data_IF_956690093569
#
_entry.id   IF_956690093569
#
_cell.length_a   1.000
_cell.length_b   1.000
_cell.length_c   1.000
_cell.angle_alpha   90.00
_cell.angle_beta   90.00
_cell.angle_gamma   90.00
#
_symmetry.space_group_name_H-M   'P 1'
#
loop_
_entity.id
_entity.type
_entity.pdbx_description
1 polymer ?
#
# COMPACT_ATOMS: atom_id res chain seq x y z
N UNK A 1 -5.48 5.14 1.11
CA UNK A 1 -4.26 3.49 0.87
C UNK A 1 -3.57 3.62 -0.60
N UNK A 2 -4.31 3.79 -1.85
CA UNK A 2 -3.99 4.04 -3.19
C UNK A 2 -2.86 4.67 -3.07
N UNK A 3 -3.72 5.94 -3.12
CA UNK A 3 -3.31 7.17 -2.94
C UNK A 3 -1.58 7.30 -1.83
N UNK A 4 -1.77 6.94 -0.92
CA UNK A 4 -0.54 6.69 0.04
C UNK A 4 0.51 5.80 -0.57
N UNK A 5 0.22 5.05 -0.98
CA UNK A 5 1.33 4.46 -2.05
C UNK A 5 1.89 5.22 -3.19
N UNK A 6 0.73 5.70 -3.90
CA UNK A 6 1.01 6.50 -5.10
C UNK A 6 2.03 8.22 -4.65
N UNK A 7 1.73 8.63 -3.65
CA UNK A 7 2.31 10.08 -2.88
C UNK A 7 3.45 9.82 -1.97
N UNK A 8 3.15 8.60 -1.23
CA UNK A 8 4.60 8.50 -0.34
C UNK A 8 6.32 7.54 -0.75
N UNK A 9 6.03 7.48 -2.05
CA UNK A 9 6.88 7.27 -3.13
C UNK A 9 8.04 5.67 -2.00
N UNK A 10 7.40 4.97 -1.14
CA UNK A 10 8.23 4.41 -0.49
C UNK A 10 8.55 4.54 1.22
N UNK A 11 8.81 6.21 1.05
CA UNK A 11 9.29 6.88 1.85
C UNK A 11 9.15 6.31 3.05
N UNK A 12 7.62 5.97 3.65
CA UNK A 12 6.55 5.32 4.71
C UNK A 12 7.06 3.90 4.78
N UNK A 13 6.99 3.18 5.73
CA UNK A 13 6.98 1.57 5.56
C UNK A 13 5.68 1.36 6.17
N UNK A 14 5.52 0.49 4.86
CA UNK A 14 4.29 -0.44 5.01
C UNK A 14 3.50 -0.43 6.00
N UNK A 15 3.63 -1.08 7.20
CA UNK A 15 3.41 -1.32 8.51
C UNK A 15 2.25 0.01 8.77
N UNK A 16 3.74 1.19 8.82
CA UNK A 16 2.56 2.35 9.42
C UNK A 16 1.97 3.22 8.56
N UNK A 17 1.81 2.77 7.21
CA UNK A 17 0.29 2.95 6.34
C UNK A 17 -0.26 2.36 6.32
N UNK A 18 -0.28 1.04 6.87
CA UNK A 18 -1.91 -0.11 7.22
C UNK A 18 -1.90 -0.02 8.82
N UNK A 19 -1.17 0.34 9.74
CA UNK A 19 -1.56 0.92 10.86
C UNK A 19 -2.70 2.54 10.65
N UNK A 20 -2.28 3.49 9.99
CA UNK A 20 -3.09 4.56 9.88
C UNK A 20 -4.36 4.29 9.31
N UNK A 21 -4.08 3.33 8.15
CA UNK A 21 -5.88 3.31 7.59
C UNK A 21 -7.10 2.11 8.45
N UNK A 22 -6.05 1.15 9.09
CA UNK A 22 -7.09 0.81 10.74
C UNK A 22 -8.39 1.56 11.09
N UNK A 23 -7.23 2.89 11.16
CA UNK A 23 -8.18 3.98 12.09
C UNK A 23 -9.27 4.80 10.88
N UNK A 24 -9.11 4.84 10.06
CA UNK A 24 -10.25 5.58 8.85
C UNK A 24 -11.36 5.54 9.01
N UNK A 25 -12.60 6.00 9.58
CA UNK A 25 -13.66 5.91 9.87
C UNK A 25 -14.18 7.51 9.12
N UNK A 26 -14.80 7.17 7.53
CA UNK A 26 -14.76 8.02 6.68
C UNK A 26 -15.84 9.61 7.06
N UNK A 27 -15.19 10.49 7.68
CA UNK A 27 -15.37 12.34 6.80
C UNK A 27 -14.64 12.85 7.62
N UNK A 28 -14.43 13.13 8.78
CA UNK A 28 -13.52 13.71 10.11
C UNK A 28 -11.90 13.04 9.86
N UNK A 29 -11.92 12.02 9.68
CA UNK A 29 -10.26 10.96 10.23
C UNK A 29 -9.31 10.97 8.99
N UNK A 30 -9.74 11.85 7.57
CA UNK A 30 -8.97 11.82 6.46
C UNK A 30 -8.44 12.56 6.45
N UNK A 31 -8.54 14.14 6.88
CA UNK A 31 -7.74 15.21 6.84
C UNK A 31 -7.07 15.23 8.02
N UNK A 32 -7.04 14.80 8.97
CA UNK A 32 -6.19 14.03 10.03
C UNK A 32 -4.91 13.38 9.76
N UNK A 33 -5.60 11.93 8.78
CA UNK A 33 -4.74 11.01 8.35
C UNK A 33 -3.88 11.61 7.32
N UNK A 34 -4.00 12.65 6.55
CA UNK A 34 -3.75 13.19 5.31
C UNK A 34 -2.56 14.04 6.31
N UNK A 35 -2.51 15.40 7.01
CA UNK A 35 -1.34 15.64 7.71
C UNK A 35 -0.59 14.99 8.55
N UNK A 36 -0.83 13.75 9.05
CA UNK A 36 -0.05 12.85 9.87
C UNK A 36 1.07 12.12 8.17
N UNK A 37 0.52 11.83 7.41
CA UNK A 37 0.91 11.00 6.25
C UNK A 37 1.93 12.18 6.25
N UNK A 38 1.52 13.44 5.60
CA UNK A 38 2.98 14.55 5.38
C UNK A 38 4.06 14.32 5.94
N UNK A 39 3.31 14.43 7.47
CA UNK A 39 4.52 14.74 8.53
C UNK A 39 5.53 13.80 8.93
N UNK A 40 4.67 12.49 8.30
CA UNK A 40 5.89 10.98 8.54
C UNK A 40 6.85 11.00 7.12
N UNK A 41 6.06 11.49 5.91
CA UNK A 41 6.46 11.92 4.76
C UNK A 41 7.75 13.00 4.45
N UNK A 42 7.41 14.16 5.56
CA UNK A 42 8.48 14.96 5.73
C UNK A 42 9.70 14.83 7.17
N UNK A 43 9.21 13.93 8.16
CA UNK A 43 10.79 13.78 8.75
C UNK A 43 11.21 12.24 8.27
N UNK A 44 10.66 11.61 7.53
CA UNK A 44 11.67 10.47 6.29
C UNK A 44 12.17 11.84 5.65
N UNK A 45 12.02 12.56 4.73
CA UNK A 45 12.53 13.08 4.07
C UNK A 45 13.93 14.41 4.60
N UNK A 46 13.72 14.80 6.11
CA UNK A 46 14.72 15.14 6.42
C UNK A 46 16.12 14.19 6.54
N UNK A 47 16.31 12.99 7.00
CA UNK A 47 16.93 11.76 6.77
C UNK A 47 17.87 11.99 5.00
N UNK A 48 17.37 12.31 4.35
CA UNK A 48 17.63 12.33 3.25
C UNK A 48 18.12 13.64 2.39
N UNK A 49 17.95 15.14 3.43
CA UNK A 49 18.04 16.44 2.42
C UNK A 49 19.37 16.43 2.13
N UNK A 50 20.58 15.54 2.32
CA UNK A 50 21.89 15.55 1.92
C UNK A 50 22.21 14.39 0.67
N UNK A 51 20.89 13.86 0.27
CA UNK A 51 20.79 12.12 -0.50
C UNK A 51 19.83 12.50 -1.49
N UNK A 52 19.70 11.67 -2.61
CA UNK A 52 18.91 11.28 -3.83
C UNK A 52 17.30 10.98 -2.82
N UNK A 53 15.86 11.32 -2.96
CA UNK A 53 15.36 10.62 -2.04
C UNK A 53 14.93 9.12 -2.81
N UNK A 54 14.81 8.58 -1.42
CA UNK A 54 14.09 7.05 -1.67
C UNK A 54 12.77 6.88 -3.10
N UNK A 55 13.17 6.38 -4.01
CA UNK A 55 12.10 6.06 -4.95
C UNK A 55 11.62 4.22 -5.00
N UNK A 56 10.29 4.12 -4.62
CA UNK A 56 9.95 2.93 -4.75
C UNK A 56 9.77 2.29 -5.44
N UNK A 57 10.16 1.30 -6.04
CA UNK A 57 10.29 0.42 -6.86
C UNK A 57 8.50 -0.17 -7.61
N UNK A 58 8.34 -0.41 -8.63
CA UNK A 58 6.97 -0.43 -8.93
C UNK A 58 6.43 -1.86 -8.42
N UNK A 59 7.00 -2.76 -8.10
CA UNK A 59 6.82 -3.64 -7.25
C UNK A 59 6.33 -3.61 -5.99
N UNK A 60 7.19 -2.73 -5.38
CA UNK A 60 6.72 -2.00 -3.55
C UNK A 60 5.78 -1.42 -3.53
N UNK A 61 5.08 -0.43 -4.70
CA UNK A 61 4.31 0.49 -4.65
C UNK A 61 3.11 -1.01 -4.70
N UNK A 62 2.76 -1.98 -6.07
CA UNK A 62 1.77 -2.79 -6.27
C UNK A 62 1.48 -3.67 -5.23
N UNK A 63 3.11 -4.36 -4.23
CA UNK A 63 2.63 -5.41 -3.35
C UNK A 63 1.74 -4.29 -1.91
N UNK A 64 2.51 -3.23 -1.31
CA UNK A 64 1.70 -2.63 -0.55
C UNK A 64 0.10 -2.13 -1.00
N UNK A 65 -0.10 -1.67 -1.67
CA UNK A 65 -1.37 -1.40 -2.35
C UNK A 65 -2.48 -2.89 -2.61
N UNK A 66 -2.09 -3.95 -2.97
CA UNK A 66 -2.33 -5.20 -2.94
C UNK A 66 -2.79 -5.55 -1.52
N UNK A 67 -1.59 -5.71 -0.86
CA UNK A 67 -1.97 -6.07 0.62
C UNK A 67 -2.83 -5.42 1.67
N UNK A 68 -2.60 -3.96 1.67
CA UNK A 68 -3.91 -3.10 2.21
C UNK A 68 -5.18 -3.26 1.67
N UNK A 69 -5.65 -3.78 0.34
CA UNK A 69 -6.58 -3.90 -0.19
C UNK A 69 -7.24 -4.90 0.30
N UNK A 70 -6.82 -6.36 0.36
CA UNK A 70 -7.19 -6.96 1.48
C UNK A 70 -7.23 -6.98 2.65
N UNK A 71 -6.25 -6.56 3.64
CA UNK A 71 -6.44 -6.78 4.94
C UNK A 71 -7.80 -5.35 5.05
N UNK A 72 -8.15 -4.39 4.26
CA UNK A 72 -8.88 -3.06 4.84
C UNK A 72 -9.81 -3.19 4.55
N UNK A 73 -10.01 -3.89 3.25
CA UNK A 73 -11.21 -3.80 2.26
C UNK A 73 -12.24 -5.25 1.98
N UNK A 74 -11.04 -6.05 2.25
CA UNK A 74 -11.68 -7.72 2.07
C UNK A 74 -11.51 -8.03 3.32
N UNK A 75 -11.10 -7.86 4.58
CA UNK A 75 -10.72 -7.75 6.01
C UNK A 75 -10.05 -9.32 6.16
N UNK A 76 -9.05 -9.58 4.96
CA UNK A 76 -8.57 -10.80 4.78
C UNK A 76 -7.35 -10.55 5.91
N UNK A 77 -6.89 -11.27 6.74
CA UNK A 77 -5.86 -12.04 8.04
C UNK A 77 -4.38 -11.95 6.85
N UNK A 78 -3.42 -12.46 7.19
CA UNK A 78 -2.10 -12.17 6.96
C UNK A 78 -2.00 -13.57 6.54
N UNK A 79 -1.72 -13.73 4.96
CA UNK A 79 -1.42 -15.11 4.42
C UNK A 79 -2.39 -15.75 4.16
N UNK A 80 -3.91 -14.89 4.21
CA UNK A 80 -5.16 -15.14 3.68
C UNK A 80 -4.84 -14.75 1.71
N UNK A 81 -5.72 -15.68 1.17
CA UNK A 81 -5.82 -15.11 -0.25
C UNK A 81 -6.85 -14.65 -0.65
N UNK A 82 -7.42 -13.65 -1.63
CA UNK A 82 -9.04 -13.27 -1.72
C UNK A 82 -9.44 -14.49 -2.90
N UNK A 83 -10.94 -14.28 -2.60
CA UNK A 83 -11.54 -15.66 -3.64
C UNK A 83 -11.42 -14.38 -5.42
N UNK A 84 -11.44 -15.73 -6.42
CA UNK A 84 -11.48 -15.46 -7.43
C UNK A 84 -12.02 -14.22 -8.19
N UNK A 85 -13.06 -13.55 -7.54
CA UNK A 85 -13.97 -12.63 -7.74
C UNK A 85 -13.25 -11.24 -7.20
N UNK A 86 -12.85 -11.29 -6.37
CA UNK A 86 -12.16 -9.96 -5.67
C UNK A 86 -10.56 -9.86 -6.04
N UNK A 87 -9.81 -11.38 -6.33
CA UNK A 87 -8.24 -10.88 -6.61
C UNK A 87 -8.70 -10.30 -8.23
N UNK A 88 -9.62 -10.48 -9.16
CA UNK A 88 -10.06 -10.09 -10.24
C UNK A 88 -10.12 -8.14 -10.01
N UNK A 89 -10.21 -7.94 -9.40
CA UNK A 89 -11.41 -6.41 -8.59
C UNK A 89 -9.91 -5.74 -8.49
N UNK A 90 -9.01 -6.45 -7.43
CA UNK A 90 -7.86 -6.01 -6.98
C UNK A 90 -7.38 -5.74 -8.00
N UNK A 91 -6.72 -6.30 -9.04
CA UNK A 91 -5.67 -6.62 -10.30
C UNK A 91 -6.40 -4.87 -11.07
N UNK A 92 -7.73 -4.98 -11.00
CA UNK A 92 -8.38 -3.66 -11.98
C UNK A 92 -7.95 -2.76 -11.30
N UNK A 93 -8.38 -2.69 -9.68
CA UNK A 93 -8.01 -1.25 -8.72
C UNK A 93 -6.49 -0.74 -9.09
N UNK A 94 -5.87 -1.79 -8.78
CA UNK A 94 -4.12 -1.53 -8.53
C UNK A 94 -3.67 -1.03 -9.86
N UNK A 95 -3.59 -1.49 -11.39
CA UNK A 95 -3.60 -1.22 -12.69
C UNK A 95 -3.64 -0.04 -12.56
N UNK A 96 -5.04 0.15 -12.27
CA UNK A 96 -5.43 1.88 -12.51
C UNK A 96 -5.04 2.75 -11.62
N UNK A 97 -4.45 2.57 -10.36
CA UNK A 97 -4.10 3.63 -9.43
C UNK A 97 -2.29 3.57 -9.42
N UNK A 98 -1.82 2.18 -9.79
CA UNK A 98 -0.42 2.36 -10.32
C UNK A 98 0.30 2.24 -11.21
N UNK A 99 1.09 3.37 -11.74
CA UNK A 99 1.66 3.71 -13.10
C UNK A 99 2.58 2.66 -13.61
N UNK A 100 2.71 2.02 -14.69
CA UNK A 100 3.51 0.95 -15.25
C UNK A 100 3.18 -0.54 -14.56
N UNK A 101 2.35 -0.67 -13.56
CA UNK A 101 1.44 -1.56 -13.04
C UNK A 101 1.14 -2.59 -14.66
N UNK A 102 1.58 -3.87 -14.64
CA UNK A 102 1.00 -4.73 -15.89
C UNK A 102 -0.11 -5.15 -14.99
N UNK A 103 -1.18 -5.64 -15.30
CA UNK A 103 -2.14 -6.87 -15.42
C UNK A 103 -1.60 -8.12 -14.47
N UNK A 104 -0.65 -8.76 -15.54
CA UNK A 104 0.12 -10.35 -15.62
C UNK A 104 0.39 -9.98 -13.78
N UNK A 105 1.95 -8.76 -13.99
CA UNK A 105 2.53 -8.29 -12.33
C UNK A 105 1.46 -8.32 -10.91
N UNK A 106 0.78 -8.01 -11.47
CA UNK A 106 -0.51 -7.42 -10.21
C UNK A 106 -1.00 -8.94 -9.55
N UNK A 107 -1.77 -9.81 -10.29
CA UNK A 107 -2.06 -10.87 -10.53
C UNK A 107 -1.37 -11.61 -9.66
N UNK A 108 0.06 -11.68 -9.90
CA UNK A 108 1.09 -12.94 -9.89
C UNK A 108 1.37 -12.26 -8.23
N UNK A 109 1.37 -10.82 -8.06
CA UNK A 109 1.57 -10.03 -6.70
C UNK A 109 0.36 -11.06 -5.67
N UNK A 110 -0.86 -10.59 -6.52
CA UNK A 110 -2.17 -11.17 -5.70
C UNK A 110 -2.30 -12.48 -5.09
N UNK A 111 -1.67 -13.31 -6.01
CA UNK A 111 -1.61 -15.19 -5.76
C UNK A 111 -0.49 -15.18 -4.85
N UNK A 112 0.64 -14.54 -5.24
CA UNK A 112 1.55 -14.89 -4.34
C UNK A 112 1.83 -14.14 -2.40
N UNK A 113 0.43 -13.35 -2.13
CA UNK A 113 0.17 -13.30 -0.75
C UNK A 113 0.31 -14.24 0.18
N UNK A 114 0.08 -14.87 -0.28
CA UNK A 114 -0.39 -15.97 1.48
C UNK A 114 1.15 -16.50 1.39
N UNK A 115 2.38 -16.33 0.59
CA UNK A 115 3.00 -16.97 0.99
C UNK A 115 4.40 -15.42 1.71
N UNK A 116 4.07 -14.26 1.26
CA UNK A 116 4.21 -12.82 1.89
C UNK A 116 3.66 -12.73 3.40
N UNK A 117 2.82 -13.06 3.91
CA UNK A 117 2.55 -12.98 5.49
C UNK A 117 4.02 -13.19 6.50
N UNK A 118 5.03 -13.47 6.21
CA UNK A 118 5.62 -13.69 7.43
C UNK A 118 6.68 -12.30 7.06
N UNK A 119 6.54 -11.43 6.66
CA UNK A 119 7.86 -10.17 6.16
C UNK A 119 7.86 -9.73 6.88
N UNK A 120 5.83 -9.03 7.51
CA UNK A 120 5.70 -7.92 8.43
C UNK A 120 5.63 -8.09 10.01
N UNK A 121 5.93 -9.35 10.63
CA UNK A 121 5.70 -9.92 11.85
C UNK A 121 7.09 -9.66 12.63
#
# INVERSE_FOLDING_TARGET
MLWMTSIGLGLIKAKDIMGTARRLRVTQDVEVEIDRFENACAAARQKYDMMAPPEASVEERVTTAVDALCVLCLGLRDGEVPDADDARRLVDIVVGCVPLATADFVAAVVAQRGMRAAAYA
#
